data_IF_164291162203
#
_entry.id   IF_164291162203
#
_cell.length_a   1.000
_cell.length_b   1.000
_cell.length_c   1.000
_cell.angle_alpha   90.00
_cell.angle_beta   90.00
_cell.angle_gamma   90.00
#
_symmetry.space_group_name_H-M   'P 1'
#
loop_
_entity.id
_entity.type
_entity.pdbx_description
1 polymer ?
#
# COMPACT_ATOMS: atom_id res chain seq x y z
N UNK A 1 26.93 6.45 13.50
CA UNK A 1 25.63 5.35 13.21
C UNK A 1 25.22 5.80 12.89
N UNK A 2 24.46 5.54 12.22
CA UNK A 2 23.10 5.59 11.43
C UNK A 2 21.67 4.87 11.69
N UNK A 3 20.57 5.33 12.09
CA UNK A 3 19.51 5.14 13.19
C UNK A 3 18.58 3.90 11.69
N UNK A 4 18.37 3.32 12.49
CA UNK A 4 17.37 2.61 11.47
C UNK A 4 16.04 2.23 12.26
N UNK A 5 14.90 1.99 11.63
CA UNK A 5 13.56 2.03 11.62
C UNK A 5 12.81 1.49 10.41
N UNK A 6 11.90 0.10 11.04
CA UNK A 6 11.51 -1.15 10.27
C UNK A 6 10.19 -1.14 10.68
N UNK A 7 9.07 -1.16 9.73
CA UNK A 7 7.88 -1.67 9.80
C UNK A 7 7.18 -3.00 8.83
N UNK A 8 6.22 -3.31 9.13
CA UNK A 8 5.60 -4.64 8.26
C UNK A 8 3.99 -4.38 9.18
N UNK A 9 3.07 -3.92 7.42
CA UNK A 9 2.05 -3.62 7.13
C UNK A 9 1.44 -4.59 6.90
N UNK A 10 0.07 -5.09 7.06
CA UNK A 10 -0.78 -5.85 6.30
C UNK A 10 -2.24 -5.34 5.92
N UNK A 11 -2.37 -5.45 4.45
CA UNK A 11 -4.14 -4.38 3.86
C UNK A 11 -4.73 -6.33 3.52
N UNK A 12 -5.68 -6.60 4.06
CA UNK A 12 -6.22 -7.53 3.18
C UNK A 12 -7.17 -7.11 1.88
N UNK A 13 -6.54 -7.59 1.00
CA UNK A 13 -7.57 -7.65 -0.83
C UNK A 13 -8.67 -7.66 -0.57
N UNK A 14 -9.76 -7.00 -1.21
CA UNK A 14 -11.18 -7.53 -1.10
C UNK A 14 -11.38 -8.39 -2.14
N UNK A 15 -12.10 -9.78 -1.80
CA UNK A 15 -12.15 -11.40 -2.05
C UNK A 15 -12.51 -10.97 -4.06
N UNK A 16 -12.96 -9.75 -4.42
CA UNK A 16 -13.08 -9.77 -5.72
C UNK A 16 -11.59 -9.13 -6.90
N UNK A 17 -10.29 -8.51 -6.39
CA UNK A 17 -9.30 -8.48 -6.54
C UNK A 17 -8.22 -9.61 -6.85
N UNK A 18 -7.93 -10.26 -7.74
CA UNK A 18 -7.18 -11.23 -7.89
C UNK A 18 -5.84 -10.81 -7.78
N UNK A 19 -5.12 -11.71 -7.17
CA UNK A 19 -3.77 -12.13 -6.55
C UNK A 19 -3.08 -11.63 -7.66
N UNK A 20 -3.23 -12.10 -9.19
CA UNK A 20 -2.37 -10.88 -10.20
C UNK A 20 -2.65 -10.22 -11.25
N UNK A 21 -3.48 -9.41 -10.85
CA UNK A 21 -4.09 -8.03 -11.41
C UNK A 21 -3.17 -7.11 -10.24
N UNK A 22 -2.93 -7.55 -8.84
CA UNK A 22 -2.64 -6.51 -7.76
C UNK A 22 -1.22 -6.57 -8.13
N UNK A 23 -0.53 -7.80 -8.09
CA UNK A 23 1.05 -7.83 -8.77
C UNK A 23 1.49 -6.78 -9.80
N UNK A 24 0.50 -7.39 -11.02
CA UNK A 24 0.76 -6.83 -12.19
C UNK A 24 0.62 -4.65 -11.99
N UNK A 25 -0.24 -4.87 -11.08
CA UNK A 25 -0.65 -3.13 -10.58
C UNK A 25 1.21 -2.71 -10.12
N UNK A 26 1.33 -3.39 -9.14
CA UNK A 26 2.85 -3.01 -8.54
C UNK A 26 3.78 -3.26 -9.21
N UNK A 27 3.74 -3.99 -10.22
CA UNK A 27 5.20 -3.78 -11.08
C UNK A 27 4.96 -2.76 -12.49
N UNK A 28 4.27 -1.99 -12.39
CA UNK A 28 4.00 -0.51 -13.12
C UNK A 28 4.81 0.35 -12.80
N UNK A 29 5.12 0.10 -11.34
CA UNK A 29 5.88 1.35 -10.52
C UNK A 29 4.97 2.30 -10.16
N UNK A 30 4.24 2.58 -11.22
CA UNK A 30 3.63 3.96 -10.92
C UNK A 30 2.67 4.32 -9.72
N UNK A 31 2.13 3.20 -9.17
CA UNK A 31 1.19 3.34 -8.38
C UNK A 31 1.86 3.42 -6.61
N UNK A 32 2.85 2.92 -6.81
CA UNK A 32 4.04 3.83 -5.98
C UNK A 32 4.45 4.48 -5.52
N UNK A 33 4.39 5.41 -6.49
CA UNK A 33 5.07 6.59 -6.87
C UNK A 33 3.71 7.67 -6.64
N UNK A 34 3.18 7.70 -7.32
CA UNK A 34 1.59 8.94 -7.55
C UNK A 34 1.18 9.30 -6.31
N UNK A 35 0.84 8.25 -5.24
CA UNK A 35 0.33 8.52 -4.43
C UNK A 35 0.61 9.75 -3.33
N UNK A 36 2.06 10.10 -3.19
CA UNK A 36 2.69 11.06 -2.87
C UNK A 36 1.78 12.55 -2.84
N UNK A 37 1.50 13.15 -1.55
CA UNK A 37 0.95 14.67 -1.68
C UNK A 37 1.24 15.57 -2.41
N UNK A 38 3.00 15.49 -2.28
CA UNK A 38 3.75 16.47 -2.53
C UNK A 38 4.24 16.43 -4.75
N UNK A 39 4.43 15.05 -5.03
CA UNK A 39 4.65 14.75 -6.24
C UNK A 39 4.13 16.13 -7.14
N UNK A 40 5.81 16.39 -7.89
CA UNK A 40 5.19 17.03 -9.44
C UNK A 40 5.00 16.75 -10.63
N UNK A 41 6.05 15.97 -10.29
CA UNK A 41 6.48 14.51 -11.68
C UNK A 41 7.89 13.61 -11.17
N UNK A 42 7.54 12.79 -12.10
CA UNK A 42 9.15 11.48 -11.93
C UNK A 42 9.23 11.00 -13.09
N UNK A 43 10.49 11.23 -13.19
CA UNK A 43 11.25 11.11 -15.24
C UNK A 43 11.62 9.89 -14.71
N UNK A 44 11.99 8.53 -16.03
CA UNK A 44 12.58 7.54 -16.19
C UNK A 44 14.20 8.18 -15.85
N UNK A 45 14.79 7.23 -15.74
CA UNK A 45 16.73 7.28 -15.78
C UNK A 45 17.18 6.13 -16.12
N UNK A 46 18.34 6.64 -16.20
CA UNK A 46 19.07 5.27 -16.38
C UNK A 46 19.92 4.59 -15.26
N UNK A 47 19.71 3.05 -14.86
CA UNK A 47 19.78 2.16 -13.70
C UNK A 47 21.14 2.45 -13.78
N UNK A 48 21.99 2.96 -12.70
CA UNK A 48 23.59 2.42 -12.53
C UNK A 48 23.52 1.84 -11.73
N UNK A 49 24.80 0.86 -12.70
CA UNK A 49 24.91 -0.81 -11.96
C UNK A 49 25.52 -0.58 -10.53
N UNK A 50 26.29 0.59 -10.28
CA UNK A 50 26.86 0.94 -8.89
C UNK A 50 26.19 1.04 -8.19
N UNK A 51 24.61 1.25 -8.39
CA UNK A 51 24.07 1.40 -7.09
C UNK A 51 23.17 0.09 -6.95
N UNK A 52 23.42 -0.86 -7.84
CA UNK A 52 22.88 -2.53 -7.26
C UNK A 52 23.64 -3.27 -7.20
N UNK A 53 25.08 -3.42 -7.19
CA UNK A 53 25.81 -4.45 -7.21
C UNK A 53 26.26 -4.81 -6.09
N UNK A 54 26.53 -3.65 -4.89
CA UNK A 54 26.33 -4.07 -3.55
C UNK A 54 25.42 -3.80 -2.74
N UNK A 55 24.27 -3.75 -3.08
CA UNK A 55 23.23 -3.50 -2.10
C UNK A 55 22.30 -4.55 -2.17
N UNK A 56 22.16 -5.80 -1.11
CA UNK A 56 21.37 -6.90 -1.40
C UNK A 56 20.33 -6.98 -1.11
N UNK A 57 19.57 -5.88 -1.39
CA UNK A 57 18.30 -5.77 -1.57
C UNK A 57 17.48 -6.34 -2.56
N UNK A 58 18.65 -5.73 -3.82
CA UNK A 58 18.50 -6.70 -4.99
C UNK A 58 18.61 -7.70 -5.44
N UNK A 59 18.18 -8.74 -5.25
CA UNK A 59 18.13 -9.98 -5.59
C UNK A 59 17.98 -10.50 -6.91
N UNK A 60 18.71 -11.55 -7.56
CA UNK A 60 18.32 -12.59 -8.54
C UNK A 60 16.98 -12.90 -8.86
N UNK A 61 16.04 -12.82 -7.95
CA UNK A 61 14.67 -13.72 -8.13
C UNK A 61 13.80 -12.89 -8.99
N UNK A 62 14.29 -11.26 -9.13
CA UNK A 62 13.87 -10.04 -9.71
C UNK A 62 14.63 -10.21 -11.35
N UNK A 63 13.34 -9.90 -12.27
CA UNK A 63 13.60 -9.86 -13.82
C UNK A 63 13.41 -8.05 -14.62
N UNK A 64 12.70 -7.20 -13.68
CA UNK A 64 12.95 -6.00 -14.65
C UNK A 64 13.48 -4.99 -13.22
N UNK A 65 14.30 -4.06 -13.98
CA UNK A 65 14.73 -2.98 -13.03
C UNK A 65 14.93 -1.84 -13.73
N UNK A 66 14.22 -0.90 -12.71
CA UNK A 66 14.12 0.47 -13.45
C UNK A 66 14.32 1.58 -12.38
N UNK A 67 15.10 2.99 -12.84
CA UNK A 67 14.86 4.07 -11.93
C UNK A 67 14.72 4.98 -12.45
N UNK A 68 14.14 5.69 -11.04
CA UNK A 68 13.03 7.11 -11.51
C UNK A 68 13.97 8.07 -11.08
N UNK A 69 13.77 9.31 -10.89
CA UNK A 69 14.00 10.51 -9.95
C UNK A 69 12.30 10.97 -9.99
N UNK A 70 12.05 10.68 -8.55
CA UNK A 70 10.61 11.59 -8.30
C UNK A 70 11.21 12.75 -7.57
N UNK A 71 10.35 13.67 -7.70
CA UNK A 71 10.43 14.68 -7.76
C UNK A 71 9.01 15.48 -7.19
N UNK A 72 9.18 15.96 -5.72
CA UNK A 72 8.52 16.29 -5.00
C UNK A 72 8.59 18.14 -4.82
N UNK A 73 7.47 18.69 -4.09
CA UNK A 73 7.67 20.07 -3.83
C UNK A 73 7.01 19.64 -2.35
N UNK A 74 8.31 20.20 -1.67
CA UNK A 74 8.14 19.94 -0.16
C UNK A 74 7.84 21.21 0.64
N UNK A 75 6.91 21.81 1.33
CA UNK A 75 6.37 22.53 1.87
C UNK A 75 7.60 22.75 3.74
N UNK A 76 8.67 24.04 2.66
CA UNK A 76 9.53 24.39 4.41
C UNK A 76 8.51 25.48 5.40
N UNK A 77 7.88 26.20 5.08
CA UNK A 77 7.33 27.35 5.78
C UNK A 77 5.67 26.87 5.19
N UNK A 78 4.90 26.52 5.63
CA UNK A 78 3.38 26.46 5.02
C UNK A 78 2.98 27.93 5.44
N UNK A 79 2.98 28.55 6.32
CA UNK A 79 2.62 30.07 6.39
C UNK A 79 3.11 31.34 5.55
N UNK A 80 4.33 30.81 4.87
CA UNK A 80 4.80 31.71 3.85
C UNK A 80 4.71 31.45 2.59
N UNK A 81 4.12 29.89 2.28
CA UNK A 81 4.06 29.97 0.87
C UNK A 81 5.54 29.13 0.40
N UNK A 82 6.69 29.21 0.96
CA UNK A 82 7.81 28.84 1.21
C UNK A 82 8.12 27.28 1.03
N UNK A 83 8.42 26.83 -0.30
CA UNK A 83 8.58 25.73 -0.52
C UNK A 83 9.86 24.76 -1.56
N UNK A 84 10.65 23.86 -1.11
CA UNK A 84 11.53 23.28 -1.90
C UNK A 84 11.59 22.25 -2.73
N UNK A 85 11.97 22.22 -4.00
CA UNK A 85 12.13 20.87 -4.85
C UNK A 85 12.88 20.23 -4.10
N UNK A 86 12.57 18.86 -3.93
CA UNK A 86 13.05 17.86 -3.73
C UNK A 86 13.50 16.63 -4.55
N UNK A 87 14.06 16.10 -4.98
CA UNK A 87 14.86 15.48 -6.17
C UNK A 87 15.13 13.60 -5.11
N UNK A 88 14.01 12.96 -5.49
CA UNK A 88 14.53 11.47 -4.88
C UNK A 88 15.21 10.51 -5.84
N UNK A 89 15.90 10.10 -6.15
CA UNK A 89 16.35 8.61 -6.88
C UNK A 89 15.70 7.43 -6.29
N UNK A 90 15.06 6.81 -6.86
CA UNK A 90 13.93 5.91 -6.49
C UNK A 90 14.61 4.69 -7.57
N UNK A 91 15.10 3.57 -7.23
CA UNK A 91 14.85 2.29 -8.37
C UNK A 91 14.15 1.35 -7.28
N UNK A 92 13.24 0.25 -8.59
CA UNK A 92 12.64 -0.63 -8.51
C UNK A 92 12.89 -1.67 -9.16
N UNK A 93 12.56 -2.57 -8.64
CA UNK A 93 12.69 -4.18 -9.22
C UNK A 93 11.33 -4.87 -9.05
N UNK A 94 11.13 -5.80 -9.81
CA UNK A 94 9.41 -6.78 -10.07
C UNK A 94 10.07 -8.34 -10.15
N UNK A 95 9.31 -8.74 -8.87
CA UNK A 95 9.71 -10.11 -8.69
C UNK A 95 8.45 -10.71 -8.65
N UNK A 96 8.26 -12.29 -8.22
CA UNK A 96 7.06 -12.94 -8.80
C UNK A 96 6.01 -12.55 -7.74
N UNK A 97 6.07 -12.42 -6.82
CA UNK A 97 4.53 -11.88 -5.37
C UNK A 97 4.54 -9.96 -5.49
N UNK A 98 5.63 -9.34 -6.56
CA UNK A 98 5.21 -7.86 -5.91
C UNK A 98 6.59 -6.77 -6.78
N UNK A 99 6.66 -6.60 -5.66
CA UNK A 99 8.02 -5.17 -6.40
C UNK A 99 8.68 -4.45 -5.13
N UNK A 100 9.40 -4.13 -5.12
CA UNK A 100 10.83 -3.79 -4.05
C UNK A 100 11.46 -2.20 -4.82
N UNK A 101 11.65 -1.16 -4.02
CA UNK A 101 12.06 -0.26 -4.10
C UNK A 101 13.18 0.28 -3.15
N UNK A 102 14.15 0.69 -3.51
CA UNK A 102 14.85 1.49 -2.76
C UNK A 102 14.81 3.22 -3.49
N UNK A 103 14.74 4.09 -2.04
CA UNK A 103 14.52 5.76 -2.34
C UNK A 103 15.47 6.56 -2.07
N UNK A 104 16.56 7.10 -2.18
CA UNK A 104 17.59 8.17 -1.93
C UNK A 104 17.48 9.28 -1.20
N UNK A 105 16.69 9.83 -0.25
CA UNK A 105 15.42 11.30 -0.30
C UNK A 105 16.82 11.90 1.08
N UNK A 106 16.69 13.25 0.87
CA UNK A 106 17.55 14.05 1.58
C UNK A 106 19.15 14.34 1.52
N UNK A 107 19.18 14.33 -0.14
CA UNK A 107 20.99 14.20 -0.37
C UNK A 107 21.52 12.87 -0.01
N UNK A 108 20.60 12.05 0.10
CA UNK A 108 21.45 10.29 0.94
C UNK A 108 21.34 10.36 2.40
N UNK A 109 20.86 11.53 2.86
CA UNK A 109 21.00 11.51 4.69
C UNK A 109 19.55 10.76 4.72
N UNK A 110 18.63 10.11 4.17
CA UNK A 110 17.39 9.23 4.24
C UNK A 110 17.50 8.03 3.10
N UNK A 111 17.80 7.04 3.48
CA UNK A 111 17.49 5.93 2.72
C UNK A 111 16.30 4.74 3.13
N UNK A 112 15.42 4.85 2.00
CA UNK A 112 14.10 3.47 2.10
C UNK A 112 14.42 2.48 1.25
N UNK A 113 14.34 1.24 2.25
CA UNK A 113 13.67 0.02 1.15
C UNK A 113 11.98 -0.48 1.77
N UNK A 114 11.64 -0.22 0.72
CA UNK A 114 10.50 -1.22 0.67
C UNK A 114 10.32 -2.21 -0.43
N UNK A 115 9.14 -3.33 0.24
CA UNK A 115 9.13 -4.72 -0.55
C UNK A 115 7.92 -4.51 -0.08
N UNK A 116 7.09 -4.35 -1.30
CA UNK A 116 5.26 -4.68 -1.75
C UNK A 116 5.03 -6.00 -2.33
N UNK A 117 4.63 -7.18 -1.55
CA UNK A 117 4.44 -8.53 -1.92
C UNK A 117 2.92 -8.96 -1.79
N UNK A 118 2.14 -9.15 -2.69
CA UNK A 118 0.91 -10.30 -2.68
C UNK A 118 1.03 -11.33 -2.09
N UNK A 119 0.69 -11.56 -0.95
CA UNK A 119 0.95 -12.83 0.03
C UNK A 119 -0.46 -13.81 0.02
N UNK A 120 -0.56 -14.79 1.06
CA UNK A 120 -1.72 -15.65 1.18
C UNK A 120 -2.11 -15.58 2.64
N UNK A 121 -3.04 -14.84 3.01
CA UNK A 121 -3.75 -14.34 4.21
C UNK A 121 -2.79 -15.48 5.25
N UNK A 122 -2.53 -15.16 6.36
CA UNK A 122 -1.96 -16.27 7.82
C UNK A 122 -3.31 -15.47 8.73
N UNK A 123 -4.48 -16.29 8.73
CA UNK A 123 -5.81 -15.91 9.83
C UNK A 123 -4.92 -15.69 11.30
N UNK A 124 -4.34 -17.50 11.25
CA UNK A 124 -3.74 -17.14 12.87
C UNK A 124 -2.61 -16.35 13.16
N UNK A 125 -1.68 -15.67 12.43
CA UNK A 125 -0.84 -14.82 12.41
C UNK A 125 -1.86 -13.18 12.68
N UNK A 126 -2.74 -13.23 11.62
CA UNK A 126 -3.79 -12.20 12.39
C UNK A 126 -4.18 -12.16 13.60
N UNK A 127 -5.21 -12.60 14.33
CA UNK A 127 -5.59 -13.08 15.70
C UNK A 127 -4.03 -12.47 16.79
N UNK A 128 -2.81 -13.25 16.54
CA UNK A 128 -1.85 -13.12 17.22
C UNK A 128 -1.65 -11.30 17.13
N UNK A 129 -1.44 -10.25 15.93
CA UNK A 129 -0.98 -9.27 15.70
C UNK A 129 -1.92 -8.25 16.42
N UNK A 130 -3.60 -8.90 16.65
CA UNK A 130 -4.73 -7.88 16.51
C UNK A 130 -4.58 -7.87 18.25
N UNK A 131 -4.00 -9.04 19.23
CA UNK A 131 -3.92 -9.28 20.23
C UNK A 131 -3.17 -8.16 20.93
N UNK A 132 -1.81 -8.14 20.24
CA UNK A 132 -0.79 -7.17 20.84
C UNK A 132 -1.24 -6.28 20.50
N UNK A 133 -1.74 -5.32 19.75
CA UNK A 133 -2.19 -4.04 19.42
C UNK A 133 -3.28 -3.18 20.58
N UNK A 134 -4.38 -4.65 21.77
CA UNK A 134 -4.27 -3.78 22.69
C UNK A 134 -3.59 -3.63 23.85
N UNK A 135 -2.39 -3.75 23.89
CA UNK A 135 -1.64 -4.04 24.98
C UNK A 135 -0.48 -2.60 24.95
N UNK A 136 -0.11 -2.25 23.97
CA UNK A 136 0.98 -1.45 23.36
C UNK A 136 0.47 -0.06 24.16
N UNK A 137 -0.64 0.12 24.67
CA UNK A 137 -1.34 1.86 25.47
C UNK A 137 -0.70 3.00 24.31
N UNK A 138 -0.67 3.14 23.13
CA UNK A 138 -0.23 4.23 22.81
C UNK A 138 -2.13 5.24 22.81
N UNK A 139 -2.26 5.72 23.63
CA UNK A 139 -3.31 6.65 23.71
C UNK A 139 -3.65 7.52 21.89
N UNK A 140 -4.78 7.11 21.06
CA UNK A 140 -4.67 7.80 19.87
C UNK A 140 -6.08 9.09 20.48
N UNK A 141 -5.33 10.45 20.13
CA UNK A 141 -6.13 11.34 20.70
C UNK A 141 -7.23 11.40 19.37
N UNK A 142 -7.92 11.25 19.71
CA UNK A 142 -9.39 11.16 19.07
C UNK A 142 -9.60 12.31 18.07
N UNK A 143 -9.61 12.56 16.82
CA UNK A 143 -10.39 12.90 16.07
C UNK A 143 -10.32 12.51 14.85
N UNK A 144 -9.86 11.49 14.34
CA UNK A 144 -10.38 10.59 12.65
C UNK A 144 -11.51 9.66 13.08
N UNK A 145 -12.52 9.58 12.91
CA UNK A 145 -13.64 8.54 12.47
C UNK A 145 -13.55 7.64 11.24
N UNK A 146 -12.26 6.69 11.71
CA UNK A 146 -11.54 6.10 10.58
C UNK A 146 -13.18 5.23 10.45
N UNK A 147 -13.17 4.73 9.28
CA UNK A 147 -14.27 3.63 8.86
C UNK A 147 -14.26 2.15 9.03
N UNK A 148 -12.87 1.88 9.45
CA UNK A 148 -12.41 0.95 10.44
C UNK A 148 -12.79 0.90 11.83
N UNK A 149 -13.06 1.53 12.20
CA UNK A 149 -13.44 1.11 13.93
C UNK A 149 -15.47 1.06 13.87
N UNK A 150 -16.11 1.24 13.16
CA UNK A 150 -17.07 0.60 13.06
C UNK A 150 -17.31 -1.12 12.44
N UNK A 151 -16.09 -1.30 11.85
CA UNK A 151 -15.79 -2.78 11.36
C UNK A 151 -15.34 -3.87 12.81
N UNK A 152 -14.72 -2.90 13.20
CA UNK A 152 -13.81 -3.77 15.26
C UNK A 152 -14.39 -3.63 16.44
N UNK A 153 -15.55 -2.73 15.74
CA UNK A 153 -16.57 -2.41 17.00
C UNK A 153 -18.01 -3.17 16.97
N UNK A 154 -18.20 -3.88 15.97
CA UNK A 154 -19.51 -4.84 15.55
C UNK A 154 -18.60 -6.49 15.88
N UNK A 155 -17.09 -6.73 16.05
CA UNK A 155 -16.68 -7.77 16.71
C UNK A 155 -16.75 -8.54 18.15
N UNK A 156 -17.05 -6.80 19.21
CA UNK A 156 -16.30 -6.79 20.59
C UNK A 156 -18.44 -7.33 21.35
N UNK A 157 -19.36 -7.66 20.24
CA UNK A 157 -20.32 -8.91 21.02
C UNK A 157 -20.92 -9.86 19.98
N UNK A 158 -19.96 -10.61 19.76
CA UNK A 158 -20.52 -12.40 19.76
C UNK A 158 -19.41 -13.01 19.11
N UNK A 159 -19.50 -14.15 20.09
CA UNK A 159 -18.20 -15.06 19.52
C UNK A 159 -18.91 -15.78 18.10
N UNK A 160 -18.13 -16.16 17.59
CA UNK A 160 -18.02 -16.61 15.81
C UNK A 160 -17.25 -16.49 15.11
N UNK A 161 -16.13 -17.33 14.58
CA UNK A 161 -15.18 -17.24 13.84
C UNK A 161 -15.41 -15.92 12.86
N UNK A 162 -14.65 -14.89 12.73
CA UNK A 162 -14.79 -13.92 11.90
C UNK A 162 -14.08 -13.92 10.03
N UNK A 163 -15.32 -14.28 9.55
CA UNK A 163 -14.61 -13.97 7.64
C UNK A 163 -15.88 -12.68 7.76
N UNK A 164 -14.56 -11.67 8.26
CA UNK A 164 -14.55 -10.49 6.96
C UNK A 164 -15.31 -9.94 5.95
N UNK A 165 -16.81 -9.85 5.74
CA UNK A 165 -17.39 -10.04 4.59
C UNK A 165 -16.69 -9.04 3.71
N UNK A 166 -16.31 -9.47 2.68
CA UNK A 166 -15.24 -8.84 1.69
C UNK A 166 -13.97 -9.19 1.65
N UNK A 167 -13.04 -9.32 2.39
CA UNK A 167 -11.75 -10.05 2.45
C UNK A 167 -11.52 -11.21 1.91
N UNK A 168 -10.95 -10.87 0.93
CA UNK A 168 -10.13 -12.39 0.07
C UNK A 168 -9.13 -13.40 1.11
N UNK A 169 -8.74 -14.07 0.38
CA UNK A 169 -7.43 -15.32 0.46
C UNK A 169 -6.59 -14.29 0.43
N UNK A 170 -6.23 -13.29 -0.17
CA UNK A 170 -5.02 -12.24 -0.06
C UNK A 170 -5.12 -11.31 0.41
N UNK A 171 -3.28 -10.40 0.64
CA UNK A 171 -3.09 -9.05 1.38
C UNK A 171 -1.83 -8.54 0.89
N UNK A 172 -2.08 -7.53 0.79
CA UNK A 172 -0.80 -6.64 0.16
C UNK A 172 -0.19 -6.79 2.01
N UNK A 173 1.03 -6.79 1.88
CA UNK A 173 2.58 -6.80 2.83
C UNK A 173 3.28 -5.88 2.22
N UNK A 174 3.25 -5.01 2.56
CA UNK A 174 4.84 -4.24 3.14
C UNK A 174 5.81 -4.36 4.01
N UNK A 175 6.83 -4.75 4.01
CA UNK A 175 7.82 -4.48 5.16
C UNK A 175 9.17 -3.49 3.99
N UNK A 176 9.33 -2.56 5.26
CA UNK A 176 9.46 -1.59 4.81
C UNK A 176 10.69 -0.80 5.46
N UNK A 177 12.28 -0.88 5.40
CA UNK A 177 13.07 -0.10 6.36
C UNK A 177 13.63 1.14 6.11
N UNK A 178 13.96 1.98 6.67
CA UNK A 178 14.64 2.85 6.97
C UNK A 178 15.72 3.53 7.90
N UNK A 179 16.80 4.36 6.97
CA UNK A 179 18.29 4.53 7.50
C UNK A 179 18.26 6.23 7.46
N UNK A 180 18.75 6.71 8.87
CA UNK A 180 18.79 8.10 8.04
C UNK A 180 19.30 8.36 8.92
N UNK A 181 19.66 9.84 9.58
CA UNK A 181 20.85 10.49 10.46
C UNK A 181 20.36 10.24 11.92
N UNK A 182 20.68 10.18 13.19
CA UNK A 182 20.27 10.27 14.42
C UNK A 182 19.55 11.36 15.04
N UNK A 183 19.95 12.76 14.33
CA UNK A 183 19.32 13.76 14.78
C UNK A 183 17.67 13.73 13.73
N UNK A 184 18.20 13.00 12.56
CA UNK A 184 16.08 13.04 12.32
C UNK A 184 15.46 11.77 11.98
N UNK A 185 16.19 10.78 12.68
CA UNK A 185 15.21 9.92 13.53
C UNK A 185 13.73 10.20 13.85
N UNK A 186 13.50 11.34 14.71
CA UNK A 186 12.23 11.31 15.40
C UNK A 186 11.13 11.70 14.65
N UNK A 187 11.74 12.75 13.65
CA UNK A 187 10.68 13.34 12.79
C UNK A 187 10.37 12.01 11.66
N UNK A 188 11.07 11.56 11.02
CA UNK A 188 11.33 10.43 10.01
C UNK A 188 10.28 9.13 10.28
N UNK A 189 10.57 8.26 12.18
CA UNK A 189 10.32 7.25 12.06
C UNK A 189 8.30 8.13 12.45
N UNK A 190 8.12 8.83 13.02
CA UNK A 190 6.71 9.24 13.36
C UNK A 190 6.19 9.67 11.73
N UNK A 191 6.71 10.29 10.56
CA UNK A 191 5.92 10.12 9.13
C UNK A 191 6.12 8.68 8.31
N UNK A 192 7.37 8.24 8.55
CA UNK A 192 7.34 7.30 8.07
C UNK A 192 6.38 5.88 7.74
N UNK A 193 5.44 5.62 8.99
CA UNK A 193 4.47 4.58 9.12
C UNK A 193 3.53 5.15 8.71
N UNK A 194 2.98 6.47 8.85
CA UNK A 194 1.82 6.41 8.55
C UNK A 194 1.71 6.98 7.28
N UNK A 195 2.98 7.63 6.30
CA UNK A 195 2.92 7.52 5.05
C UNK A 195 2.72 6.85 4.09
N UNK A 196 3.66 5.49 4.72
CA UNK A 196 3.57 4.15 3.87
C UNK A 196 2.00 3.01 3.97
N UNK A 197 1.67 3.98 5.05
CA UNK A 197 0.36 3.52 5.58
C UNK A 197 -1.02 3.71 4.26
N UNK A 198 -0.82 5.32 4.59
CA UNK A 198 -1.66 5.86 2.75
C UNK A 198 -1.27 5.96 1.58
N UNK A 199 -0.13 5.22 1.35
CA UNK A 199 0.42 4.79 0.20
C UNK A 199 -0.43 3.33 -0.34
N UNK A 200 0.08 2.73 0.63
CA UNK A 200 -0.77 1.02 0.53
C UNK A 200 -2.22 1.40 0.37
N UNK A 201 -2.90 2.14 0.94
CA UNK A 201 -3.99 2.46 1.25
C UNK A 201 -4.69 2.34 -0.29
N UNK A 202 -3.87 3.73 -0.83
CA UNK A 202 -4.21 4.09 -1.85
C UNK A 202 -3.83 3.68 -3.36
N UNK A 203 -2.85 2.96 -2.76
CA UNK A 203 -2.36 1.37 -4.58
C UNK A 203 -4.20 0.75 -4.68
N UNK A 204 -4.28 0.25 -3.43
CA UNK A 204 -5.64 -0.54 -3.73
C UNK A 204 -6.79 -0.37 -3.72
N UNK A 205 -6.77 1.09 -3.09
CA UNK A 205 -7.91 2.17 -3.93
C UNK A 205 -7.96 2.12 -5.45
N UNK A 206 -6.80 2.68 -5.61
CA UNK A 206 -6.80 3.02 -7.34
C UNK A 206 -7.06 2.07 -8.15
N UNK A 207 -6.76 0.75 -7.39
CA UNK A 207 -6.95 -0.61 -7.76
C UNK A 207 -8.39 -1.09 -8.02
N UNK A 208 -9.17 -1.10 -6.92
CA UNK A 208 -10.32 -0.83 -7.12
C UNK A 208 -10.98 -0.05 -7.89
N UNK A 209 -10.69 1.07 -8.32
CA UNK A 209 -11.01 2.13 -9.06
C UNK A 209 -11.29 1.42 -10.47
N UNK A 210 -10.08 1.48 -10.79
CA UNK A 210 -9.84 0.55 -12.41
C UNK A 210 -10.61 -0.33 -12.18
N UNK A 211 -10.53 -1.14 -11.85
CA UNK A 211 -11.63 -2.54 -11.83
C UNK A 211 -12.97 -2.53 -12.00
N UNK A 212 -13.33 -1.68 -11.11
CA UNK A 212 -14.88 -1.12 -11.04
C UNK A 212 -15.13 -0.36 -12.18
N UNK A 213 -14.30 0.59 -13.00
CA UNK A 213 -14.42 1.17 -14.50
C UNK A 213 -14.63 0.36 -15.12
N UNK A 214 -13.58 -0.92 -15.08
CA UNK A 214 -13.39 -2.32 -16.63
C UNK A 214 -14.02 -3.07 -16.70
N UNK A 215 -15.22 -3.14 -15.37
CA UNK A 215 -16.46 -4.03 -15.22
C UNK A 215 -17.34 -3.51 -14.12
N UNK A 216 -17.88 -2.70 -15.22
CA UNK A 216 -19.48 -2.28 -13.75
C UNK A 216 -19.91 -3.46 -13.39
N UNK A 217 -20.47 -3.53 -12.69
CA UNK A 217 -21.54 -4.62 -11.78
C UNK A 217 -22.48 -5.16 -12.88
N UNK A 218 -22.45 -6.55 -12.72
CA UNK A 218 -23.04 -7.32 -13.62
C UNK A 218 -24.59 -7.23 -13.17
N UNK A 219 -25.65 -6.34 -13.35
CA UNK A 219 -26.75 -6.06 -13.19
C UNK A 219 -27.51 -7.07 -12.80
N UNK A 220 -28.00 -7.33 -11.50
CA UNK A 220 -28.63 -8.28 -11.15
C UNK A 220 -29.94 -8.53 -11.99
N UNK A 221 -29.63 -9.88 -13.14
CA UNK A 221 -30.76 -9.75 -13.52
C UNK A 221 -32.08 -10.27 -13.04
N UNK A 222 -32.79 -9.15 -13.05
CA UNK A 222 -34.55 -8.90 -12.84
C UNK A 222 -34.84 -10.46 -13.11
N UNK A 223 -35.53 -11.20 -12.32
CA UNK A 223 -35.99 -12.43 -13.36
C UNK A 223 -36.92 -11.79 -13.76
N UNK A 224 -36.67 -12.26 -15.68
CA UNK A 224 -37.44 -12.48 -16.35
C UNK A 224 -39.28 -12.49 -15.66
N UNK A 225 -40.18 -11.66 -15.76
CA UNK A 225 -41.58 -12.43 -15.20
C UNK A 225 -42.10 -13.08 -17.05
N UNK A 226 -42.10 -14.12 -16.86
CA UNK A 226 -42.73 -15.44 -17.86
C UNK A 226 -43.68 -15.08 -17.49
N UNK A 227 -44.58 -14.37 -18.27
CA UNK A 227 -46.26 -14.40 -18.39
C UNK A 227 -46.82 -15.38 -19.24
N UNK A 228 -47.27 -15.85 -17.76
CA UNK A 228 -48.12 -17.41 -18.10
C UNK A 228 -49.60 -16.81 -18.70
N UNK A 229 -49.58 -16.56 -19.95
CA UNK A 229 -51.19 -16.40 -20.91
C UNK A 229 -51.72 -17.97 -21.61
N UNK A 230 -51.68 -19.06 -20.53
CA UNK A 230 -52.95 -19.80 -21.83
C UNK A 230 -54.25 -20.04 -21.21
N UNK A 231 -55.41 -19.76 -22.29
CA UNK A 231 -56.66 -20.67 -21.98
C UNK A 231 -57.53 -20.11 -20.79
N UNK A 232 -58.65 -19.53 -21.06
CA UNK A 232 -59.81 -19.85 -21.20
C UNK A 232 -60.36 -20.19 -22.79
N UNK A 233 -61.02 -21.35 -23.24
CA UNK A 233 -61.50 -21.73 -24.56
C UNK A 233 -63.20 -22.20 -24.78
N UNK A 234 -63.44 -21.48 -25.19
CA UNK A 234 -65.29 -21.20 -25.77
C UNK A 234 -66.12 -21.72 -24.57
#
# INVERSE_FOLDING_TARGET
>A
MPATHTIELHFPLPAYLSRDLVVQHLQTYEPLMTPHPYLQRYDRRAVEVSDLVDDPFFTEDGWRIESYVVVERVPIIPLLGLSKEVKIPATFQSFPSGARCRADAAGGAVRVWSTYEVARRDLGAEFERAGRADSDGVGHDGSDRDVLDDAYAAVGRGGGGGEFPGAGEWELVERARVECSAILKPFVVRSFEAAHRDLCRKVIDGLKRKTSRDHPPVAEERPVRVNSASAVVK
#
